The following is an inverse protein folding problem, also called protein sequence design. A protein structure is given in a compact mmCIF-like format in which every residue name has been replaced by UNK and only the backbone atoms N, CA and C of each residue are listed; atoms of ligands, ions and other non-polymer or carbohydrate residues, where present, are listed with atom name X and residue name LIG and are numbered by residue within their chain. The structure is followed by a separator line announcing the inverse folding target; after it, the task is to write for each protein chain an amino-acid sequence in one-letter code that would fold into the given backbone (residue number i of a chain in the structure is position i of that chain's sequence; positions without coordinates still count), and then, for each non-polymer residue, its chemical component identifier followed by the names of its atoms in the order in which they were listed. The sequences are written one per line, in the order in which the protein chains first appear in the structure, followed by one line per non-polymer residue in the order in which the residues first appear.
data_IF_187529193601
#
_entry.id   IF_187529193601
#
_cell.length_a   1.000
_cell.length_b   1.000
_cell.length_c   1.000
_cell.angle_alpha   90.00
_cell.angle_beta   90.00
_cell.angle_gamma   90.00
#
_symmetry.space_group_name_H-M   'P 1'
#
loop_
_entity.id
_entity.type
_entity.pdbx_description
1 polymer ?
#
# COMPACT_ATOMS: atom_id res chain seq x y z
N UNK A 1 -28.08 92.35 -1.55
CA UNK A 1 -28.31 90.20 -2.05
C UNK A 1 -29.14 90.11 -3.46
N UNK A 2 -27.79 89.46 -4.13
CA UNK A 2 -28.43 88.42 -4.99
C UNK A 2 -27.51 87.32 -5.21
N UNK A 3 -26.58 86.91 -4.89
CA UNK A 3 -25.77 85.91 -5.33
C UNK A 3 -26.30 84.15 -4.90
N UNK A 4 -27.71 83.84 -3.79
CA UNK A 4 -27.86 82.84 -3.26
C UNK A 4 -28.95 82.49 -3.95
N UNK A 5 -30.12 83.64 -4.70
CA UNK A 5 -30.84 83.03 -5.91
C UNK A 5 -30.63 82.58 -6.83
N UNK A 6 -29.25 83.01 -7.10
CA UNK A 6 -28.54 82.75 -8.47
C UNK A 6 -28.20 81.12 -8.81
N UNK A 7 -27.47 80.47 -7.64
CA UNK A 7 -27.22 79.38 -7.24
C UNK A 7 -28.06 78.55 -6.87
N UNK A 8 -29.23 78.81 -6.58
CA UNK A 8 -30.21 77.68 -6.25
C UNK A 8 -31.13 77.58 -7.29
N UNK A 9 -31.23 79.23 -8.27
CA UNK A 9 -31.87 78.64 -9.47
C UNK A 9 -31.06 77.99 -10.63
N UNK A 10 -29.86 77.91 -10.79
CA UNK A 10 -28.58 77.04 -11.80
C UNK A 10 -29.00 75.46 -11.21
N UNK A 11 -28.73 75.08 -10.16
CA UNK A 11 -29.10 74.03 -9.53
C UNK A 11 -30.53 73.35 -9.44
N UNK A 12 -31.83 74.09 -9.65
CA UNK A 12 -32.50 73.98 -9.74
C UNK A 12 -33.31 73.56 -11.36
N UNK A 13 -32.62 74.09 -12.06
CA UNK A 13 -32.66 74.28 -13.18
C UNK A 13 -31.75 73.12 -13.84
N UNK A 14 -30.64 72.65 -13.70
CA UNK A 14 -29.73 71.68 -13.95
C UNK A 14 -30.68 70.32 -13.44
N UNK A 15 -31.25 70.58 -12.22
CA UNK A 15 -32.00 69.08 -11.56
C UNK A 15 -33.21 68.99 -12.59
N UNK A 16 -33.86 69.89 -13.09
CA UNK A 16 -34.93 69.66 -13.95
C UNK A 16 -34.80 69.45 -15.12
N UNK A 17 -33.68 69.57 -15.71
CA UNK A 17 -33.16 69.35 -17.26
C UNK A 17 -32.31 67.64 -16.94
N UNK A 18 -31.96 67.55 -16.09
CA UNK A 18 -31.50 66.07 -16.30
C UNK A 18 -32.77 65.06 -15.58
N UNK A 19 -34.12 65.21 -14.85
CA UNK A 19 -35.73 64.61 -15.10
C UNK A 19 -35.99 64.90 -15.97
N UNK A 20 -36.02 66.28 -16.73
CA UNK A 20 -37.26 66.02 -18.04
C UNK A 20 -36.63 65.51 -19.08
N UNK A 21 -34.92 64.83 -19.00
CA UNK A 21 -34.72 63.81 -20.06
C UNK A 21 -34.80 62.23 -20.00
N UNK A 22 -36.15 61.92 -20.43
CA UNK A 22 -35.69 60.48 -20.20
C UNK A 22 -34.57 59.91 -20.55
N UNK A 23 -33.97 60.00 -21.76
CA UNK A 23 -32.85 59.41 -21.70
C UNK A 23 -31.68 59.16 -20.86
N UNK A 24 -31.81 60.28 -20.32
CA UNK A 24 -30.34 60.56 -19.48
C UNK A 24 -30.33 60.12 -18.31
N UNK A 25 -31.96 59.84 -17.40
CA UNK A 25 -31.92 59.20 -16.46
C UNK A 25 -32.22 57.79 -16.45
N UNK A 26 -32.42 57.14 -17.65
CA UNK A 26 -32.26 56.12 -18.01
C UNK A 26 -30.62 55.87 -17.70
N UNK A 27 -30.03 56.53 -18.99
CA UNK A 27 -28.77 55.77 -19.14
C UNK A 27 -27.71 55.79 -17.59
N UNK A 28 -28.36 56.81 -16.70
CA UNK A 28 -28.01 56.36 -15.57
C UNK A 28 -28.15 55.46 -14.34
N UNK A 29 -29.39 55.42 -14.34
CA UNK A 29 -29.94 54.32 -13.94
C UNK A 29 -29.35 52.51 -14.42
N UNK A 30 -29.43 52.87 -16.03
CA UNK A 30 -28.75 51.54 -16.44
C UNK A 30 -26.69 51.42 -15.93
N UNK A 31 -26.54 52.66 -15.88
CA UNK A 31 -25.05 52.47 -15.73
C UNK A 31 -24.70 52.16 -14.72
N UNK A 32 -26.01 52.74 -13.04
CA UNK A 32 -26.03 52.11 -11.57
C UNK A 32 -26.06 50.44 -11.74
N UNK A 33 -27.61 50.25 -12.41
CA UNK A 33 -27.23 48.75 -12.26
C UNK A 33 -26.23 48.10 -12.62
N UNK A 34 -25.48 47.95 -14.33
CA UNK A 34 -24.62 47.59 -14.79
C UNK A 34 -23.11 47.47 -13.62
N UNK A 35 -22.97 48.76 -12.34
CA UNK A 35 -21.81 48.69 -11.39
C UNK A 35 -22.27 47.82 -10.66
N UNK A 36 -23.54 48.01 -10.57
CA UNK A 36 -24.87 47.23 -8.93
C UNK A 36 -24.24 45.31 -9.38
N UNK A 37 -24.78 45.40 -10.81
CA UNK A 37 -24.36 43.96 -11.11
C UNK A 37 -22.96 43.15 -10.94
N UNK A 38 -21.81 44.58 -11.30
CA UNK A 38 -20.59 43.94 -11.62
C UNK A 38 -20.09 43.60 -10.25
N UNK A 39 -20.53 44.92 -9.18
CA UNK A 39 -20.04 44.58 -7.86
C UNK A 39 -20.64 43.46 -7.39
N UNK A 40 -21.68 43.03 -7.05
CA UNK A 40 -22.43 41.65 -7.25
C UNK A 40 -21.70 40.50 -7.46
N UNK A 41 -21.62 40.65 -9.02
CA UNK A 41 -20.46 39.63 -9.48
C UNK A 41 -18.77 39.59 -8.96
N UNK A 42 -18.18 40.46 -8.58
CA UNK A 42 -16.80 40.78 -8.01
C UNK A 42 -17.12 39.97 -6.50
N UNK A 43 -17.93 40.81 -5.81
CA UNK A 43 -18.27 40.22 -4.41
C UNK A 43 -18.41 38.46 -4.28
N UNK A 44 -19.19 37.87 -5.33
CA UNK A 44 -19.59 36.39 -5.23
C UNK A 44 -18.16 35.76 -5.73
N UNK A 45 -17.20 36.52 -6.91
CA UNK A 45 -16.32 35.74 -6.89
C UNK A 45 -15.14 35.42 -6.34
N UNK A 46 -14.90 36.88 -5.01
CA UNK A 46 -14.06 37.13 -4.34
C UNK A 46 -14.32 35.91 -2.92
N UNK A 47 -15.69 35.63 -2.85
CA UNK A 47 -15.80 34.93 -1.71
C UNK A 47 -16.01 33.72 -2.31
N UNK A 48 -16.18 32.86 -3.47
CA UNK A 48 -16.04 31.73 -4.11
C UNK A 48 -14.47 31.58 -4.14
N UNK A 49 -13.50 32.36 -4.34
CA UNK A 49 -11.48 32.38 -4.42
C UNK A 49 -11.97 32.01 -2.26
N UNK A 50 -12.19 32.55 -1.65
CA UNK A 50 -12.38 32.54 -0.06
C UNK A 50 -12.11 31.58 -0.07
N UNK A 51 -13.29 30.80 -0.18
CA UNK A 51 -13.59 29.38 -0.14
C UNK A 51 -13.01 28.23 -0.31
N UNK A 52 -12.71 28.29 -1.38
CA UNK A 52 -11.55 27.63 -2.21
C UNK A 52 -10.21 27.71 -1.37
N UNK A 53 -9.93 29.01 -1.34
CA UNK A 53 -8.63 28.94 -0.51
C UNK A 53 -8.43 28.51 0.94
N UNK A 54 -9.85 28.87 1.31
CA UNK A 54 -10.07 27.91 3.06
C UNK A 54 -10.04 26.67 2.98
N UNK A 55 -10.56 26.31 1.88
CA UNK A 55 -10.97 24.32 1.54
C UNK A 55 -9.52 24.35 1.68
N UNK A 56 -8.54 24.68 0.89
CA UNK A 56 -7.14 24.22 0.26
C UNK A 56 -5.99 24.50 1.82
N UNK A 57 -6.37 25.24 2.51
CA UNK A 57 -5.37 25.64 3.31
C UNK A 57 -5.69 24.32 4.49
N UNK A 58 -7.46 24.03 5.04
CA UNK A 58 -7.86 23.07 5.69
C UNK A 58 -7.35 21.68 5.20
N UNK A 59 -7.08 21.14 3.67
CA UNK A 59 -6.71 19.99 3.36
C UNK A 59 -5.51 19.68 3.35
N UNK A 60 -4.49 21.03 3.45
CA UNK A 60 -3.37 21.43 3.76
C UNK A 60 -2.69 21.34 4.90
N UNK A 61 -2.88 21.56 6.21
CA UNK A 61 -3.47 21.10 7.32
C UNK A 61 -3.60 19.76 7.37
N UNK A 62 -4.56 19.06 7.13
CA UNK A 62 -5.05 17.98 6.95
C UNK A 62 -3.82 17.26 6.83
N UNK A 63 -3.23 17.56 5.48
CA UNK A 63 -2.10 16.24 4.92
C UNK A 63 -1.01 16.86 5.21
N UNK A 64 -0.49 18.07 6.52
CA UNK A 64 0.81 18.12 7.09
C UNK A 64 0.66 17.11 8.31
N UNK A 65 -0.86 17.17 9.25
CA UNK A 65 -1.05 16.53 10.29
C UNK A 65 -0.87 14.70 9.61
N UNK A 66 -1.29 14.52 8.37
CA UNK A 66 -1.22 13.21 8.17
C UNK A 66 0.31 12.68 7.78
N UNK A 67 1.17 13.45 7.30
CA UNK A 67 2.31 13.10 6.70
C UNK A 67 3.33 12.67 8.11
N UNK A 68 3.00 12.79 9.38
CA UNK A 68 3.82 12.02 10.65
C UNK A 68 2.85 10.84 11.16
N UNK A 69 2.01 10.45 10.59
CA UNK A 69 1.46 8.92 10.70
C UNK A 69 2.36 7.67 10.95
N UNK A 70 2.52 7.24 11.94
CA UNK A 70 3.08 5.88 11.76
C UNK A 70 2.62 5.03 10.56
N UNK A 71 4.02 4.37 9.76
CA UNK A 71 3.79 3.94 8.58
C UNK A 71 4.50 2.69 8.80
N UNK A 72 3.69 1.37 8.69
CA UNK A 72 3.98 -0.13 8.57
C UNK A 72 4.53 -0.52 7.04
N UNK A 73 5.76 -0.95 6.95
CA UNK A 73 6.15 -1.52 5.97
C UNK A 73 6.32 -3.46 5.91
N UNK A 74 5.54 -4.20 5.06
CA UNK A 74 5.35 -5.45 5.00
C UNK A 74 6.19 -5.85 3.76
N UNK A 75 7.09 -6.63 4.36
CA UNK A 75 7.53 -7.41 2.85
C UNK A 75 8.51 -8.30 2.94
N UNK A 76 9.41 -8.71 1.83
CA UNK A 76 10.23 -9.86 1.43
C UNK A 76 9.87 -10.32 0.80
N UNK A 77 10.65 -12.19 0.54
CA UNK A 77 10.64 -12.73 -0.88
C UNK A 77 8.56 -12.63 -1.18
N UNK A 78 8.22 -12.67 -2.22
CA UNK A 78 6.45 -13.22 -2.36
C UNK A 78 6.78 -14.48 -1.84
N UNK A 79 5.18 -14.74 -1.98
CA UNK A 79 4.92 -16.47 -1.12
C UNK A 79 5.74 -16.83 0.24
N UNK A 80 6.58 -15.97 0.65
CA UNK A 80 6.62 -16.17 2.28
C UNK A 80 5.73 -15.25 3.81
N UNK A 81 4.19 -15.87 3.11
CA UNK A 81 3.00 -15.60 3.90
C UNK A 81 3.05 -13.55 4.28
N UNK A 82 3.53 -12.64 3.42
CA UNK A 82 3.61 -11.48 3.61
C UNK A 82 1.50 -10.71 3.53
N UNK A 83 0.77 -11.34 2.73
CA UNK A 83 -0.33 -11.59 2.67
C UNK A 83 -1.00 -11.98 4.09
N UNK A 84 -0.78 -12.96 4.42
CA UNK A 84 -1.21 -13.44 5.54
C UNK A 84 -0.60 -12.31 6.73
N UNK A 85 0.27 -11.81 6.93
CA UNK A 85 0.76 -10.98 7.90
C UNK A 85 0.17 -9.38 7.52
N UNK A 86 -0.23 -9.09 6.65
CA UNK A 86 -0.97 -7.77 6.06
C UNK A 86 -2.96 -8.07 6.90
N UNK A 87 -3.46 -9.36 6.69
CA UNK A 87 -4.59 -9.78 6.75
C UNK A 87 -4.75 -9.59 8.51
N UNK A 88 -3.38 -10.29 9.18
CA UNK A 88 -3.19 -10.38 10.72
C UNK A 88 -3.59 -8.32 10.77
N UNK A 89 -2.52 -7.65 10.72
CA UNK A 89 -2.39 -7.06 11.13
C UNK A 89 -3.65 -5.72 10.48
N UNK A 90 -4.96 -5.79 9.29
CA UNK A 90 -5.68 -5.61 8.51
C UNK A 90 -7.11 -5.53 9.87
N UNK A 91 -6.80 -6.81 10.71
CA UNK A 91 -8.01 -7.16 11.69
C UNK A 91 -7.94 -5.90 13.00
N UNK A 92 -6.80 -5.74 12.97
CA UNK A 92 -6.53 -5.04 14.28
C UNK A 92 -7.43 -3.16 13.84
N UNK A 93 -7.88 -2.52 15.06
CA UNK A 93 -8.68 -1.62 14.66
C UNK A 93 -7.80 -0.17 14.26
N UNK A 94 -6.78 -0.08 14.58
CA UNK A 94 -6.02 0.71 14.33
C UNK A 94 -4.98 1.14 12.69
N UNK A 95 -5.27 -0.34 12.35
CA UNK A 95 -4.29 -0.74 11.43
C UNK A 95 -5.57 -0.94 9.91
N UNK A 96 -4.81 -0.20 8.85
CA UNK A 96 -5.14 -0.57 7.59
C UNK A 96 -4.19 -0.54 6.62
N UNK A 97 -3.62 -1.99 5.87
CA UNK A 97 -2.37 -2.40 5.09
C UNK A 97 -2.92 -2.09 3.72
N UNK A 98 -4.57 -2.64 3.27
CA UNK A 98 -4.71 -3.05 2.17
C UNK A 98 -4.45 -3.82 1.37
N UNK A 99 -4.59 -4.12 -0.29
CA UNK A 99 -3.85 -4.96 -1.12
C UNK A 99 -2.89 -4.28 -1.64
N UNK A 100 -1.52 -5.18 -2.51
CA UNK A 100 -0.55 -4.67 -3.30
C UNK A 100 -0.83 -3.26 -4.28
N UNK A 101 -0.20 -2.02 -4.05
CA UNK A 101 -0.41 -1.24 -4.57
C UNK A 101 0.35 -1.12 -5.75
N UNK A 102 1.68 -2.21 -5.70
CA UNK A 102 2.00 -2.22 -7.44
C UNK A 102 2.99 -1.30 -7.64
N UNK A 103 2.68 0.01 -7.23
CA UNK A 103 2.99 1.35 -7.94
C UNK A 103 4.29 2.00 -6.97
N UNK A 104 4.19 1.68 -5.47
CA UNK A 104 5.22 1.98 -4.82
C UNK A 104 6.30 1.29 -4.98
N UNK A 105 6.56 0.06 -5.35
CA UNK A 105 8.02 -0.68 -5.43
C UNK A 105 8.52 -0.16 -6.95
N UNK A 106 7.81 0.12 -7.42
CA UNK A 106 8.25 0.46 -9.28
C UNK A 106 8.63 1.86 -8.91
N UNK A 107 7.84 2.86 -8.05
CA UNK A 107 8.96 4.23 -8.13
C UNK A 107 10.08 4.45 -7.46
N UNK A 108 10.03 3.40 -6.27
CA UNK A 108 11.25 3.27 -5.49
C UNK A 108 12.22 2.67 -6.35
N UNK A 109 12.07 1.86 -7.42
CA UNK A 109 13.06 1.02 -8.29
C UNK A 109 13.47 2.15 -9.57
N UNK A 110 12.41 2.94 -9.43
CA UNK A 110 12.81 4.11 -10.71
C UNK A 110 13.77 5.68 -10.02
N UNK A 111 13.91 5.77 -8.43
CA UNK A 111 14.85 6.25 -8.11
C UNK A 111 15.87 5.60 -7.69
N UNK A 112 15.62 4.80 -7.07
CA UNK A 112 17.45 3.75 -6.64
C UNK A 112 17.85 3.90 -8.28
N UNK A 113 17.43 3.45 -9.50
CA UNK A 113 17.83 3.49 -10.96
C UNK A 113 18.59 4.91 -11.34
N UNK A 114 17.83 5.76 -10.76
CA UNK A 114 18.76 7.49 -11.16
C UNK A 114 19.46 7.83 -10.12
N UNK A 115 19.52 7.22 -8.83
CA UNK A 115 20.91 7.35 -8.11
C UNK A 115 22.02 6.43 -8.21
N UNK A 116 21.79 5.51 -9.26
CA UNK A 116 22.56 4.13 -9.15
C UNK A 116 23.44 4.55 -10.59
N UNK A 117 23.06 5.43 -11.25
CA UNK A 117 23.38 6.04 -12.46
C UNK A 117 23.90 7.35 -11.99
N UNK A 118 25.49 7.24 -12.14
CA UNK A 118 26.24 8.41 -11.72
C UNK A 118 26.11 9.71 -12.70
N UNK A 119 26.13 9.51 -14.06
CA UNK A 119 25.50 10.42 -15.08
C UNK A 119 24.23 11.01 -14.91
N UNK A 120 23.14 9.91 -14.95
CA UNK A 120 21.52 10.57 -14.73
C UNK A 120 21.95 11.60 -13.28
N UNK A 121 22.52 11.20 -11.99
CA UNK A 121 22.05 11.80 -10.93
C UNK A 121 22.90 13.83 -10.89
N UNK A 122 24.32 13.30 -11.74
CA UNK A 122 24.32 14.60 -11.99
C UNK A 122 23.63 15.37 -12.96
N UNK A 123 23.26 14.78 -13.77
CA UNK A 123 22.60 15.58 -14.40
C UNK A 123 21.18 16.18 -13.92
N UNK A 124 20.13 15.70 -12.79
CA UNK A 124 19.58 15.90 -12.33
C UNK A 124 19.91 17.24 -11.33
N UNK A 125 21.50 16.73 -10.78
CA UNK A 125 22.03 18.02 -9.56
C UNK A 125 21.68 18.98 -10.75
N UNK A 126 22.44 19.20 -11.75
CA UNK A 126 22.59 20.26 -12.36
C UNK A 126 21.74 20.83 -12.78
N UNK A 127 20.39 20.15 -13.14
CA UNK A 127 19.28 20.77 -13.68
C UNK A 127 18.26 21.63 -12.61
N UNK A 128 19.05 21.29 -11.14
CA UNK A 128 18.33 21.75 -9.76
C UNK A 128 17.63 21.12 -9.33
N UNK A 129 17.39 20.08 -9.97
CA UNK A 129 16.60 18.52 -9.21
C UNK A 129 17.31 18.38 -8.09
N UNK A 130 17.00 18.73 -6.66
CA UNK A 130 18.12 18.22 -5.74
C UNK A 130 17.38 17.26 -5.31
N UNK A 131 18.48 16.50 -4.57
CA UNK A 131 18.17 14.82 -3.84
C UNK A 131 16.95 14.81 -2.86
N UNK A 132 16.99 16.05 -2.24
CA UNK A 132 15.99 16.53 -0.96
C UNK A 132 14.55 16.96 -2.08
N UNK A 133 14.50 17.17 -3.05
CA UNK A 133 12.99 17.55 -3.89
C UNK A 133 12.68 15.98 -4.23
N UNK A 134 13.48 14.85 -4.78
CA UNK A 134 13.20 14.08 -5.30
C UNK A 134 12.29 13.08 -4.03
N UNK A 135 13.60 12.93 -2.94
CA UNK A 135 12.93 12.73 -1.63
C UNK A 135 11.39 13.24 -1.14
N UNK A 136 11.01 14.15 -1.21
CA UNK A 136 10.03 15.08 -0.88
C UNK A 136 8.86 14.56 -2.11
N UNK A 137 9.27 14.35 -3.43
CA UNK A 137 7.76 14.42 -4.10
C UNK A 137 8.13 12.75 -4.05
N UNK A 138 9.32 11.52 -3.81
CA UNK A 138 8.85 10.35 -3.97
C UNK A 138 7.87 9.90 -2.56
N UNK A 139 8.53 10.74 -1.63
CA UNK A 139 7.45 10.91 0.21
C UNK A 139 5.69 11.17 -0.28
N UNK A 140 5.76 12.58 -0.83
CA UNK A 140 4.83 12.84 -1.16
C UNK A 140 3.46 11.36 -2.01
N UNK A 141 4.16 11.14 -2.99
CA UNK A 141 3.51 10.14 -4.08
C UNK A 141 3.11 8.78 -3.34
N UNK A 142 4.06 8.36 -2.27
CA UNK A 142 3.65 6.87 -1.40
C UNK A 142 2.69 7.17 -0.65
N UNK A 143 3.09 8.48 0.28
CA UNK A 143 1.59 8.94 0.87
C UNK A 143 0.24 9.18 0.78
N UNK A 144 0.60 9.99 -0.99
CA UNK A 144 -1.08 9.49 -1.60
C UNK A 144 -1.17 8.28 -1.76
N UNK A 145 -0.53 7.32 -2.31
CA UNK A 145 -1.11 6.09 -2.43
C UNK A 145 -1.52 5.20 -0.90
N UNK A 146 -0.81 5.53 -0.12
CA UNK A 146 -0.90 5.01 1.42
C UNK A 146 -2.34 5.45 1.96
N UNK A 147 -3.20 6.75 2.01
CA UNK A 147 -4.12 7.65 2.42
C UNK A 147 -5.06 7.11 1.26
N UNK A 148 -5.14 7.56 -0.19
CA UNK A 148 -6.60 6.90 -0.73
C UNK A 148 -6.74 5.39 -0.79
N UNK A 149 -5.77 4.65 -0.86
CA UNK A 149 -5.93 3.28 -1.33
C UNK A 149 -6.65 2.24 -0.30
N UNK A 150 -6.31 3.15 1.20
CA UNK A 150 -6.81 2.36 1.93
C UNK A 150 -7.54 2.89 2.78
N UNK A 151 -8.85 2.80 3.79
CA UNK A 151 -9.66 3.51 4.53
C UNK A 151 -8.94 4.02 5.54
N UNK A 152 -9.15 5.20 5.90
CA UNK A 152 -8.79 6.02 6.77
C UNK A 152 -8.40 4.96 7.93
N UNK A 153 -7.21 4.91 8.03
CA UNK A 153 -6.14 4.53 9.91
C UNK A 153 -5.49 5.52 10.99
N UNK A 154 -5.39 5.03 11.58
CA UNK A 154 -4.40 5.91 12.44
C UNK A 154 -2.83 5.02 12.51
N UNK A 155 -2.55 3.85 12.03
CA UNK A 155 -1.50 3.53 11.55
C UNK A 155 -1.79 3.15 10.08
N UNK A 156 -0.92 3.57 9.19
CA UNK A 156 -1.12 3.45 7.80
C UNK A 156 0.09 2.17 7.29
N UNK A 157 -0.24 0.82 6.64
CA UNK A 157 0.45 -0.12 5.55
C UNK A 157 0.53 -0.28 4.82
N UNK A 158 1.53 -0.61 4.04
CA UNK A 158 1.58 -0.72 2.98
C UNK A 158 2.48 -2.81 3.04
N UNK A 159 1.63 -3.28 2.06
CA UNK A 159 2.20 -4.77 1.89
C UNK A 159 2.37 -4.94 0.63
N UNK A 160 3.51 -3.91 -0.41
CA UNK A 160 4.40 -4.50 -1.37
C UNK A 160 5.72 -5.67 -0.74
N UNK A 161 5.64 -7.08 -1.22
CA UNK A 161 6.57 -7.75 -1.04
C UNK A 161 8.17 -7.48 -1.52
N UNK A 162 8.58 -6.42 -2.71
CA UNK A 162 9.95 -6.05 -2.55
C UNK A 162 10.06 -4.68 -2.29
N UNK A 163 9.31 -4.08 -1.24
CA UNK A 163 9.27 -2.72 -0.61
C UNK A 163 10.18 -2.83 -0.11
N UNK A 164 10.44 -3.55 0.67
CA UNK A 164 11.88 -3.87 1.60
C UNK A 164 13.36 -4.29 0.70
N UNK A 165 13.38 -4.02 -0.31
CA UNK A 165 14.58 -3.76 -0.86
C UNK A 165 15.22 -2.34 -0.80
N UNK A 166 13.98 -1.68 -0.47
CA UNK A 166 14.78 0.11 -0.36
C UNK A 166 14.05 0.64 1.26
N UNK A 167 14.36 -0.45 2.33
CA UNK A 167 13.65 0.03 3.56
C UNK A 167 14.54 1.43 3.93
N UNK A 168 16.12 0.97 3.90
CA UNK A 168 17.05 2.17 4.25
C UNK A 168 16.77 3.53 3.16
N UNK A 169 15.69 3.89 2.12
CA UNK A 169 15.64 4.75 1.87
C UNK A 169 14.49 5.25 1.61
N UNK A 170 13.59 4.52 2.60
CA UNK A 170 12.17 4.62 2.91
C UNK A 170 11.94 5.00 4.46
N UNK A 171 13.16 4.45 4.86
CA UNK A 171 13.25 5.10 6.30
C UNK A 171 13.81 6.06 6.97
N UNK A 172 14.40 7.17 5.28
CA UNK A 172 15.17 8.02 5.47
C UNK A 172 14.35 9.07 5.24
N UNK A 173 13.12 8.39 4.04
CA UNK A 173 12.03 9.71 3.97
C UNK A 173 10.73 9.68 4.73
N UNK A 174 10.57 8.12 5.52
CA UNK A 174 9.59 8.18 6.54
C UNK A 174 9.95 7.94 7.50
N UNK A 175 10.35 9.09 9.01
CA UNK A 175 11.16 8.80 10.12
C UNK A 175 10.54 7.90 11.22
N UNK A 176 8.80 7.74 10.95
CA UNK A 176 8.98 6.93 12.00
C UNK A 176 7.82 6.00 11.47
N UNK A 177 8.61 5.32 10.29
CA UNK A 177 7.88 4.37 9.30
C UNK A 177 8.81 2.31 10.36
N UNK A 178 8.26 1.48 10.54
CA UNK A 178 8.65 0.50 10.92
C UNK A 178 8.07 -0.71 9.66
N UNK A 179 9.30 -1.30 9.75
CA UNK A 179 9.12 -2.98 8.82
C UNK A 179 8.91 -3.57 9.49
N UNK A 180 8.28 -4.82 8.45
CA UNK A 180 7.73 -6.34 8.87
C UNK A 180 9.00 -6.81 7.83
N UNK A 181 9.68 -7.60 8.04
CA UNK A 181 10.37 -8.61 7.02
C UNK A 181 9.85 -9.68 7.07
N UNK A 182 9.17 -10.69 6.12
CA UNK A 182 8.87 -12.01 6.33
C UNK A 182 9.92 -12.79 5.77
N UNK A 183 10.60 -13.74 6.59
CA UNK A 183 11.03 -14.56 5.63
C UNK A 183 10.73 -16.18 6.01
N UNK A 184 10.89 -16.91 4.80
CA UNK A 184 10.43 -18.11 4.76
C UNK A 184 11.23 -19.04 3.81
N UNK A 185 11.98 -20.86 4.39
CA UNK A 185 12.01 -21.38 3.94
C UNK A 185 12.02 -20.96 2.07
N UNK A 186 12.95 -21.12 1.81
CA UNK A 186 13.36 -20.55 0.15
C UNK A 186 12.51 -22.29 -0.72
N UNK A 187 12.92 -23.38 0.38
CA UNK A 187 12.49 -24.23 -0.34
C UNK A 187 10.79 -24.47 -0.66
N UNK A 188 10.17 -24.02 0.30
CA UNK A 188 8.42 -23.37 0.35
C UNK A 188 8.37 -22.73 -0.07
N UNK A 189 9.17 -21.36 -0.77
CA UNK A 189 9.00 -20.43 -1.19
C UNK A 189 9.04 -20.72 -3.12
N UNK A 190 9.83 -21.83 -3.61
CA UNK A 190 10.05 -21.91 -4.98
C UNK A 190 9.08 -22.69 -5.06
N UNK A 191 9.02 -23.92 -4.30
CA UNK A 191 8.04 -25.03 -4.68
C UNK A 191 6.51 -24.03 -4.72
N UNK A 192 6.44 -23.25 -3.90
CA UNK A 192 5.00 -22.06 -4.28
C UNK A 192 4.80 -21.72 -5.47
N UNK A 193 5.98 -21.06 -5.66
CA UNK A 193 5.71 -20.40 -7.12
C UNK A 193 5.87 -20.90 -8.24
N UNK A 194 6.64 -22.37 -8.10
CA UNK A 194 6.35 -23.22 -9.47
C UNK A 194 4.97 -23.54 -9.90
N UNK A 195 4.51 -24.52 -8.60
CA UNK A 195 3.43 -25.06 -8.56
C UNK A 195 2.36 -24.07 -8.76
N UNK A 196 2.22 -22.77 -8.19
CA UNK A 196 1.11 -21.78 -8.08
C UNK A 196 1.08 -20.77 -9.37
N UNK A 197 2.21 -20.99 -10.17
CA UNK A 197 2.73 -20.69 -11.79
C UNK A 197 2.75 -18.88 -10.83
N UNK A 198 2.93 -18.49 -10.58
CA UNK A 198 3.17 -17.01 -10.04
C UNK A 198 4.60 -16.67 -10.65
N UNK A 199 4.36 -15.85 -11.75
CA UNK A 199 4.95 -14.94 -12.46
C UNK A 199 6.08 -13.82 -11.02
N UNK A 200 7.60 -13.71 -11.33
CA UNK A 200 8.00 -13.01 -10.29
C UNK A 200 9.00 -12.53 -11.39
N UNK A 201 9.57 -11.36 -11.16
CA UNK A 201 10.75 -10.69 -11.82
C UNK A 201 12.21 -11.56 -11.35
N UNK A 202 12.88 -11.96 -12.57
CA UNK A 202 14.02 -13.40 -12.53
C UNK A 202 14.04 -14.40 -12.08
N UNK A 203 12.56 -15.13 -11.88
CA UNK A 203 11.97 -16.11 -11.58
C UNK A 203 12.11 -17.00 -12.38
N UNK A 204 12.24 -18.24 -12.99
CA UNK A 204 11.69 -18.95 -13.92
C UNK A 204 11.36 -20.35 -13.76
N UNK A 205 10.26 -20.30 -13.65
CA UNK A 205 9.06 -21.44 -12.96
C UNK A 205 9.29 -22.84 -13.61
N UNK A 206 10.50 -23.50 -14.84
CA UNK A 206 10.77 -24.40 -15.18
C UNK A 206 12.43 -24.75 -14.45
N UNK A 207 13.30 -23.60 -13.86
CA UNK A 207 14.40 -24.04 -13.22
C UNK A 207 14.69 -23.61 -11.78
N UNK A 208 14.44 -24.48 -10.86
CA UNK A 208 14.81 -24.58 -9.72
C UNK A 208 16.25 -23.75 -9.22
N UNK A 209 17.04 -24.08 -10.15
CA UNK A 209 18.65 -24.06 -9.65
C UNK A 209 18.66 -22.32 -9.65
N UNK A 210 18.14 -21.60 -10.96
CA UNK A 210 17.61 -20.55 -10.69
C UNK A 210 16.84 -19.58 -9.75
N UNK A 211 16.03 -20.02 -9.27
CA UNK A 211 15.06 -19.86 -8.21
C UNK A 211 15.43 -19.87 -6.58
N UNK A 212 16.43 -20.20 -6.45
CA UNK A 212 16.96 -20.43 -5.31
C UNK A 212 18.45 -19.25 -5.39
N UNK A 213 19.49 -18.99 -5.99
CA UNK A 213 20.06 -18.23 -6.50
C UNK A 213 19.29 -16.55 -6.30
N UNK A 214 17.94 -16.54 -7.15
CA UNK A 214 17.09 -15.31 -7.00
C UNK A 214 16.75 -15.01 -5.81
N UNK A 215 15.83 -16.34 -5.35
CA UNK A 215 15.39 -15.85 -3.95
C UNK A 215 16.77 -15.50 -2.95
N UNK A 216 17.95 -16.43 -2.89
CA UNK A 216 19.04 -15.99 -1.86
C UNK A 216 19.67 -14.41 -2.22
N UNK A 217 19.62 -14.34 -3.74
CA UNK A 217 20.16 -12.62 -3.65
C UNK A 217 18.91 -11.50 -3.19
N UNK A 218 17.78 -11.92 -3.30
CA UNK A 218 16.32 -11.07 -3.07
C UNK A 218 16.84 -10.88 -1.36
N UNK A 219 16.81 -12.18 -0.88
CA UNK A 219 16.55 -12.25 0.69
C UNK A 219 17.52 -11.59 1.32
N UNK A 220 19.28 -11.99 -0.03
CA UNK A 220 20.02 -11.06 1.24
C UNK A 220 20.18 -9.48 0.79
N UNK A 221 19.93 -9.40 -0.33
CA UNK A 221 19.76 -7.93 0.18
C UNK A 221 18.74 -7.15 0.86
N UNK A 222 17.20 -8.00 1.43
CA UNK A 222 16.40 -7.12 2.16
C UNK A 222 16.45 -7.13 3.71
N UNK A 223 17.56 -8.52 3.90
CA UNK A 223 18.41 -8.65 5.15
C UNK A 223 18.95 -7.19 5.44
N UNK A 224 20.08 -6.90 4.35
CA UNK A 224 21.15 -6.13 4.34
C UNK A 224 20.53 -5.09 4.48
N UNK A 225 19.13 -4.31 3.95
CA UNK A 225 18.60 -3.02 4.07
C UNK A 225 17.61 -3.14 5.70
N UNK A 226 17.22 -4.30 5.99
CA UNK A 226 16.56 -4.06 7.48
C UNK A 226 17.93 -3.85 8.39
N UNK A 227 18.98 -4.62 8.41
CA UNK A 227 20.23 -4.49 9.08
C UNK A 227 21.16 -2.82 9.17
N UNK A 228 20.51 -2.61 8.18
CA UNK A 228 21.28 -1.03 7.66
C UNK A 228 19.98 0.25 8.26
N UNK A 229 18.83 0.20 8.41
CA UNK A 229 17.16 0.83 9.37
C UNK A 229 17.68 0.20 10.67
N UNK A 230 18.17 -0.91 11.37
CA UNK A 230 18.44 -1.17 12.48
C UNK A 230 17.00 -1.88 13.20
N UNK A 231 17.78 -2.98 14.30
CA UNK A 231 16.88 -3.74 14.79
C UNK A 231 15.10 -2.89 15.63
N UNK A 232 15.91 -1.39 16.05
CA UNK A 232 13.87 -0.63 16.56
C UNK A 232 13.09 -0.65 15.32
N UNK A 233 13.59 -0.33 13.82
CA UNK A 233 12.59 -0.16 13.14
C UNK A 233 12.44 -1.31 11.68
N UNK A 234 13.20 -2.61 12.31
CA UNK A 234 13.12 -3.24 11.04
C UNK A 234 13.19 -4.85 11.98
N UNK A 235 11.89 -5.11 12.05
CA UNK A 235 11.63 -6.63 12.69
C UNK A 235 11.84 -7.80 11.55
N UNK A 236 12.32 -9.52 11.62
CA UNK A 236 12.42 -10.30 11.14
C UNK A 236 11.04 -11.30 11.16
N UNK A 237 10.76 -11.27 10.72
CA UNK A 237 9.33 -12.07 10.89
C UNK A 237 9.36 -13.71 10.36
N UNK A 238 9.72 -14.78 10.94
CA UNK A 238 9.44 -16.45 10.29
C UNK A 238 8.05 -16.66 10.10
N UNK A 239 7.78 -17.04 8.99
CA UNK A 239 6.63 -17.30 8.87
C UNK A 239 6.30 -18.94 9.09
N UNK A 240 6.89 -19.71 9.32
CA UNK A 240 6.94 -20.73 10.05
C UNK A 240 6.72 -20.68 12.06
N UNK A 241 6.98 -19.93 12.67
CA UNK A 241 6.99 -19.35 13.47
C UNK A 241 5.46 -18.49 13.91
N UNK A 242 5.08 -17.89 12.86
CA UNK A 242 3.69 -17.11 12.52
C UNK A 242 3.12 -18.08 12.29
N UNK A 243 2.85 -19.02 12.03
CA UNK A 243 1.47 -20.30 11.43
C UNK A 243 2.13 -21.32 13.17
N UNK A 244 2.72 -21.51 13.29
CA UNK A 244 3.04 -22.90 14.51
C UNK A 244 2.77 -21.67 15.94
N UNK A 245 2.86 -20.58 15.98
CA UNK A 245 3.15 -20.20 17.43
C UNK A 245 1.99 -18.51 16.64
N UNK A 246 0.99 -18.15 16.84
CA UNK A 246 0.71 -17.26 16.27
C UNK A 246 0.62 -16.40 17.25
N UNK A 247 0.09 -16.46 18.51
CA UNK A 247 0.15 -15.65 19.61
C UNK A 247 1.04 -14.77 19.94
N UNK A 248 1.98 -15.93 20.30
CA UNK A 248 2.99 -15.37 20.89
C UNK A 248 3.99 -14.30 19.68
N UNK A 249 3.97 -14.87 18.65
CA UNK A 249 4.36 -14.56 17.42
C UNK A 249 3.95 -13.07 17.24
N UNK A 250 2.27 -12.85 16.68
CA UNK A 250 1.64 -11.54 16.94
C UNK A 250 2.17 -11.05 18.50
N UNK A 251 2.04 -11.21 19.16
CA UNK A 251 2.12 -10.62 20.69
C UNK A 251 3.47 -9.87 20.70
N UNK A 252 4.85 -10.23 19.95
CA UNK A 252 6.23 -9.86 19.37
C UNK A 252 6.02 -8.68 18.61
N UNK A 253 5.45 -8.97 17.38
CA UNK A 253 4.89 -8.24 16.23
C UNK A 253 4.51 -6.52 16.78
N UNK A 254 2.95 -7.12 17.40
CA UNK A 254 2.36 -5.45 18.25
C UNK A 254 3.00 -4.99 18.91
N UNK A 255 4.10 -6.00 19.80
CA UNK A 255 4.98 -4.86 20.63
C UNK A 255 6.26 -4.04 20.23
N UNK A 256 6.90 -4.96 19.08
CA UNK A 256 7.45 -4.11 18.46
C UNK A 256 7.06 -2.67 17.39
N UNK A 257 5.69 -2.63 17.32
CA UNK A 257 4.86 -2.00 16.41
C UNK A 257 4.48 -0.84 17.25
N UNK A 258 4.77 -0.55 18.46
CA UNK A 258 4.11 0.02 20.02
C UNK A 258 2.21 0.02 19.75
N UNK A 259 1.94 -1.30 19.00
CA UNK A 259 0.74 -1.46 18.95
C UNK A 259 -0.01 -2.31 20.33
N UNK A 260 -1.13 -1.87 20.83
CA UNK A 260 -2.13 -2.95 22.64
C UNK A 260 -2.51 -4.32 20.99
N UNK A 261 -2.65 -5.53 22.14
CA UNK A 261 -3.11 -6.81 22.02
C UNK A 261 -4.57 -6.46 22.01
N UNK A 262 -5.04 -7.47 20.47
CA UNK A 262 -6.53 -6.97 20.36
C UNK A 262 -6.81 -8.60 19.65
N UNK A 263 -7.84 -9.52 19.87
CA UNK A 263 -8.04 -10.92 19.98
C UNK A 263 -7.98 -11.39 18.67
N UNK A 264 -8.67 -9.87 17.67
CA UNK A 264 -8.94 -10.13 16.39
C UNK A 264 -7.76 -10.42 15.59
N UNK A 265 -6.27 -10.41 16.05
CA UNK A 265 -5.33 -10.66 14.98
C UNK A 265 -5.14 -11.84 15.12
N UNK A 266 -5.84 -12.57 15.45
CA UNK A 266 -6.02 -14.18 15.93
C UNK A 266 -7.43 -14.91 14.83
N UNK A 267 -8.34 -14.05 14.46
CA UNK A 267 -9.39 -13.98 13.82
C UNK A 267 -9.47 -13.53 12.04
N UNK A 268 -8.49 -13.68 11.64
CA UNK A 268 -8.26 -12.66 10.37
C UNK A 268 -9.28 -12.81 9.32
N UNK A 269 -10.07 -14.41 9.57
CA UNK A 269 -11.15 -14.89 8.38
C UNK A 269 -12.17 -14.37 8.33
N UNK A 270 -12.72 -14.31 10.05
CA UNK A 270 -13.81 -13.89 10.04
C UNK A 270 -13.96 -11.98 9.69
N UNK A 271 -12.98 -11.51 8.98
CA UNK A 271 -13.35 -9.93 9.35
C UNK A 271 -13.20 -9.88 7.65
N UNK A 272 -12.49 -11.23 6.69
CA UNK A 272 -12.08 -10.61 4.94
C UNK A 272 -13.51 -10.90 4.80
N UNK A 273 -13.90 -9.95 3.53
CA UNK A 273 -15.36 -9.74 2.75
C UNK A 273 -16.12 -8.14 3.47
N UNK A 274 -15.57 -8.20 5.05
CA UNK A 274 -16.04 -7.06 6.01
C UNK A 274 -15.17 -5.75 5.87
N UNK A 275 -14.18 -5.69 7.08
CA UNK A 275 -13.10 -5.17 7.44
C UNK A 275 -11.69 -5.17 6.07
N UNK A 276 -11.74 -6.46 5.75
CA UNK A 276 -10.07 -6.92 5.48
C UNK A 276 -10.78 -7.18 3.91
N UNK A 277 -10.25 -6.32 2.58
CA UNK A 277 -9.97 -6.04 1.55
C UNK A 277 -9.10 -7.13 1.05
N UNK A 278 -9.62 -8.08 0.17
CA UNK A 278 -8.87 -8.88 -0.84
C UNK A 278 -9.21 -8.72 -2.48
N UNK A 279 -8.04 -8.74 -2.95
CA UNK A 279 -8.20 -8.54 -4.74
C UNK A 279 -8.30 -10.01 -5.19
N UNK A 280 -9.30 -10.05 -5.97
CA UNK A 280 -9.34 -11.60 -6.76
C UNK A 280 -8.31 -11.78 -7.68
N UNK A 281 -7.28 -10.89 -7.84
CA UNK A 281 -6.20 -11.13 -8.60
C UNK A 281 -5.09 -11.65 -8.30
N UNK A 282 -4.84 -11.34 -7.05
CA UNK A 282 -3.29 -11.70 -5.80
C UNK A 282 -3.85 -13.02 -6.00
N UNK A 283 -2.54 -13.52 -6.15
CA UNK A 283 -2.07 -15.13 -5.62
C UNK A 283 -2.50 -15.75 -4.51
N UNK A 284 -2.74 -15.08 -3.61
CA UNK A 284 -2.53 -14.94 -1.90
C UNK A 284 -4.18 -15.55 -0.85
N UNK A 285 -4.67 -14.84 -2.35
CA UNK A 285 -6.06 -14.63 -1.87
C UNK A 285 -6.90 -16.07 -1.28
N UNK A 286 -7.14 -16.86 -1.94
CA UNK A 286 -7.71 -18.34 -2.06
C UNK A 286 -6.94 -18.62 -0.82
N UNK A 287 -6.14 -18.11 -0.07
CA UNK A 287 -5.87 -18.72 0.78
C UNK A 287 -5.96 -18.16 2.50
N UNK A 288 -5.74 -16.80 2.43
CA UNK A 288 -5.45 -15.90 3.19
C UNK A 288 -7.37 -16.17 3.79
N UNK A 289 -8.54 -16.19 3.17
CA UNK A 289 -9.40 -16.57 3.30
C UNK A 289 -9.68 -17.40 4.52
N UNK A 290 -8.76 -18.39 4.92
CA UNK A 290 -8.49 -19.45 5.80
C UNK A 290 -8.30 -18.95 7.29
N UNK A 291 -8.62 -19.60 8.30
CA UNK A 291 -7.85 -19.60 9.47
C UNK A 291 -6.10 -18.94 9.34
N UNK A 292 -5.18 -19.02 10.36
CA UNK A 292 -3.52 -19.58 10.30
C UNK A 292 -3.84 -21.25 10.44
N UNK A 293 -2.95 -21.68 9.76
CA UNK A 293 -3.17 -23.30 9.61
C UNK A 293 -1.78 -23.72 9.18
N UNK A 294 -1.35 -25.44 9.06
CA UNK A 294 -0.50 -25.84 8.92
C UNK A 294 -0.37 -26.08 7.39
N UNK A 295 -1.56 -26.20 6.77
CA UNK A 295 -1.67 -26.63 5.30
C UNK A 295 -0.45 -26.71 4.12
N UNK A 296 0.39 -25.04 4.28
CA UNK A 296 1.34 -25.22 3.65
C UNK A 296 2.34 -24.98 4.34
N UNK A 297 3.02 -25.30 5.19
CA UNK A 297 4.13 -25.63 6.18
C UNK A 297 4.97 -26.14 5.43
N UNK A 298 4.89 -27.64 5.31
CA UNK A 298 5.62 -28.71 4.52
C UNK A 298 5.51 -29.34 2.86
N UNK A 299 4.45 -28.46 2.32
CA UNK A 299 4.23 -29.10 0.83
C UNK A 299 4.94 -29.32 -0.26
N UNK A 300 6.05 -28.40 0.12
CA UNK A 300 7.64 -28.67 -0.66
C UNK A 300 8.31 -30.06 -0.27
N UNK A 301 8.27 -30.73 0.46
CA UNK A 301 8.71 -31.95 1.01
C UNK A 301 8.70 -32.70 -0.35
N UNK A 302 9.53 -33.74 -0.91
CA UNK A 302 9.32 -34.39 -1.97
C UNK A 302 9.32 -33.88 -3.10
N UNK A 303 9.26 -32.53 -3.44
CA UNK A 303 9.05 -31.43 -4.48
C UNK A 303 10.34 -30.88 -5.30
N UNK A 304 11.56 -30.84 -4.14
CA UNK A 304 12.99 -30.52 -4.76
C UNK A 304 13.43 -31.70 -5.43
N UNK A 305 14.07 -31.22 -6.72
CA UNK A 305 14.93 -31.87 -7.60
C UNK A 305 16.16 -32.70 -6.89
N UNK A 306 16.67 -33.71 -6.85
CA UNK A 306 17.93 -34.71 -5.74
C UNK A 306 19.00 -33.73 -5.90
N UNK A 307 19.18 -33.50 -7.39
CA UNK A 307 20.29 -32.88 -7.43
C UNK A 307 20.72 -31.52 -7.38
N UNK A 308 19.49 -30.66 -6.97
CA UNK A 308 19.57 -29.28 -6.46
C UNK A 308 19.73 -29.44 -5.19
N UNK A 309 18.69 -30.46 -4.24
CA UNK A 309 19.38 -30.80 -2.71
C UNK A 309 21.02 -30.90 -2.47
N UNK A 310 21.79 -31.15 -3.71
CA UNK A 310 23.34 -31.44 -3.05
C UNK A 310 23.81 -29.97 -3.10
N UNK A 311 23.10 -28.79 -3.70
CA UNK A 311 24.16 -27.58 -4.09
C UNK A 311 22.95 -27.01 -3.64
N UNK A 312 22.37 -26.73 -2.42
CA UNK A 312 21.34 -25.74 -1.91
C UNK A 312 22.07 -24.56 -1.04
N UNK A 313 23.22 -25.14 -0.87
CA UNK A 313 24.25 -24.88 0.02
C UNK A 313 25.06 -23.59 -0.76
N UNK A 314 25.24 -24.08 -1.47
CA UNK A 314 25.86 -23.35 -2.74
C UNK A 314 25.33 -22.23 -3.30
N UNK A 315 23.53 -22.80 -3.85
CA UNK A 315 22.92 -21.75 -4.31
C UNK A 315 21.79 -20.92 -3.52
N UNK A 316 21.81 -20.98 -2.37
CA UNK A 316 20.89 -20.44 -1.20
C UNK A 316 21.55 -20.41 0.19
N UNK A 317 22.85 -20.22 0.45
CA UNK A 317 23.76 -19.77 2.09
C UNK A 317 22.85 -19.15 2.59
N UNK A 318 21.50 -18.46 2.28
CA UNK A 318 20.86 -17.61 2.92
C UNK A 318 19.91 -18.35 3.97
N UNK A 319 20.11 -19.76 3.18
CA UNK A 319 18.89 -20.60 4.35
C UNK A 319 19.83 -20.72 5.56
N UNK A 320 21.05 -21.35 5.78
CA UNK A 320 21.68 -21.76 6.73
C UNK A 320 22.01 -19.94 7.47
N UNK A 321 22.29 -19.46 7.00
CA UNK A 321 22.55 -17.98 7.70
C UNK A 321 21.41 -17.85 8.42
N UNK A 322 19.98 -18.17 8.14
CA UNK A 322 18.97 -17.57 8.50
C UNK A 322 18.26 -19.08 9.34
N UNK A 323 18.85 -20.01 9.58
CA UNK A 323 18.52 -20.95 10.38
C UNK A 323 17.80 -22.19 10.14
N UNK A 324 17.71 -22.36 8.57
CA UNK A 324 16.93 -23.20 7.88
C UNK A 324 18.21 -24.71 7.46
N UNK A 325 17.53 -25.75 8.14
CA UNK A 325 19.24 -27.02 7.99
C UNK A 325 18.34 -27.10 6.46
N UNK A 326 19.68 -27.70 5.81
CA UNK A 326 19.95 -27.73 4.56
C UNK A 326 20.21 -29.22 4.37
N UNK A 327 20.65 -29.59 5.24
CA UNK A 327 21.01 -31.44 5.49
C UNK A 327 19.76 -32.48 5.44
N UNK A 328 18.90 -31.86 6.18
CA UNK A 328 17.53 -32.74 6.30
C UNK A 328 16.81 -32.41 5.36
N UNK A 329 15.45 -33.57 4.70
CA UNK A 329 14.58 -33.09 4.37
C UNK A 329 13.35 -32.89 5.41
N UNK A 330 13.48 -33.38 5.98
CA UNK A 330 12.52 -33.20 7.41
C UNK A 330 12.87 -31.65 8.17
N UNK A 331 11.77 -31.18 8.26
CA UNK A 331 12.24 -29.57 8.28
C UNK A 331 11.79 -29.46 9.99
N UNK A 332 12.84 -28.80 10.90
CA UNK A 332 12.63 -28.58 12.50
C UNK A 332 11.94 -27.26 12.26
N UNK A 333 10.98 -26.82 11.83
CA UNK A 333 10.35 -25.70 12.26
C UNK A 333 10.01 -25.70 13.63
N UNK A 334 9.44 -26.55 14.38
CA UNK A 334 8.44 -26.56 15.54
C UNK A 334 7.42 -26.95 15.88
N UNK A 335 6.73 -26.78 17.05
CA UNK A 335 5.41 -27.27 17.12
C UNK A 335 3.91 -26.35 17.17
N UNK A 336 3.00 -26.71 16.48
CA UNK A 336 1.96 -26.12 16.75
C UNK A 336 1.29 -25.86 17.95
N UNK A 337 0.87 -24.65 18.16
CA UNK A 337 -0.32 -24.18 19.54
C UNK A 337 -1.51 -24.60 19.11
N UNK A 338 -1.93 -25.39 19.96
CA UNK A 338 -3.02 -25.85 20.28
C UNK A 338 -4.30 -24.41 19.54
N UNK A 339 -4.31 -23.78 19.44
CA UNK A 339 -4.86 -22.90 18.63
C UNK A 339 -5.34 -23.39 16.87
N UNK A 340 -4.01 -23.59 16.65
CA UNK A 340 -3.50 -23.89 15.67
C UNK A 340 -4.08 -24.92 15.01
N UNK A 341 -4.15 -26.18 15.87
CA UNK A 341 -4.65 -27.46 15.82
C UNK A 341 -6.04 -27.42 16.03
N UNK A 342 -6.63 -26.88 16.68
CA UNK A 342 -8.13 -26.82 16.05
C UNK A 342 -8.41 -25.60 15.21
N UNK A 343 -7.86 -24.40 14.63
CA UNK A 343 -7.85 -24.73 13.00
C UNK A 343 -7.95 -25.16 11.96
N UNK A 344 -7.22 -26.19 12.48
CA UNK A 344 -6.73 -27.57 11.60
C UNK A 344 -8.16 -28.21 11.63
N UNK A 345 -8.50 -28.52 12.30
CA UNK A 345 -9.56 -29.64 12.74
C UNK A 345 -10.91 -28.70 11.93
N UNK A 346 -11.24 -27.67 12.43
CA UNK A 346 -12.25 -26.72 11.72
C UNK A 346 -12.01 -27.00 10.22
N UNK A 347 -10.92 -26.65 9.64
CA UNK A 347 -10.92 -26.96 8.03
C UNK A 347 -11.18 -27.81 7.54
N UNK A 348 -10.90 -29.21 8.48
CA UNK A 348 -10.98 -30.18 8.08
C UNK A 348 -12.55 -30.84 8.45
N UNK A 349 -13.36 -30.50 9.33
CA UNK A 349 -14.54 -30.43 9.29
C UNK A 349 -15.62 -29.58 8.68
N UNK A 350 -14.93 -28.58 8.43
CA UNK A 350 -15.81 -27.58 7.04
C UNK A 350 -15.36 -27.69 6.18
N UNK A 351 -14.72 -29.09 5.45
CA UNK A 351 -13.76 -28.90 4.50
C UNK A 351 -14.67 -27.89 2.97
N UNK A 352 -15.93 -28.62 2.88
CA UNK A 352 -17.06 -27.60 1.76
C UNK A 352 -16.92 -26.24 1.59
N UNK A 353 -17.26 -25.57 3.03
CA UNK A 353 -17.65 -24.24 3.38
C UNK A 353 -16.02 -23.47 2.99
N UNK A 354 -14.75 -24.33 3.28
CA UNK A 354 -13.50 -23.16 2.97
C UNK A 354 -12.92 -23.63 1.39
N UNK A 355 -13.66 -24.24 0.75
CA UNK A 355 -13.47 -24.93 -0.51
C UNK A 355 -14.39 -23.96 -1.36
N UNK A 356 -15.81 -23.75 -1.26
CA UNK A 356 -16.39 -22.95 -1.47
C UNK A 356 -16.07 -21.38 -1.21
N UNK A 357 -15.50 -20.94 0.01
CA UNK A 357 -15.24 -19.73 0.15
C UNK A 357 -13.72 -19.12 -0.58
N UNK A 358 -12.88 -20.65 -0.83
CA UNK A 358 -11.87 -20.39 -1.66
C UNK A 358 -11.63 -20.30 -3.40
N UNK A 359 -12.97 -20.74 -3.26
CA UNK A 359 -13.20 -20.67 -4.88
C UNK A 359 -13.35 -19.42 -5.49
N UNK A 360 -14.51 -18.68 -4.69
CA UNK A 360 -15.22 -17.31 -4.51
C UNK A 360 -13.95 -16.29 -4.75
N UNK A 361 -12.92 -16.95 -3.90
CA UNK A 361 -11.79 -15.81 -4.05
C UNK A 361 -10.36 -16.23 -4.55
N UNK A 362 -11.36 -17.38 -5.97
CA UNK A 362 -9.42 -17.70 -6.31
C UNK A 362 -9.69 -17.27 -7.67
N UNK A 363 -8.55 -16.83 -8.30
CA UNK A 363 -7.81 -16.14 -9.73
C UNK A 363 -9.36 -16.92 -10.79
N UNK A 364 -10.02 -15.69 -11.02
CA UNK A 364 -11.06 -16.04 -12.64
C UNK A 364 -9.49 -15.49 -13.72
N UNK A 365 -9.07 -16.00 -13.81
CA UNK A 365 -8.17 -15.62 -15.27
C UNK A 365 -8.97 -15.41 -16.53
N UNK A 366 -9.68 -14.18 -16.73
CA UNK A 366 -10.25 -13.95 -17.87
C UNK A 366 -9.73 -14.86 -19.19
N UNK A 367 -9.70 -16.07 -19.41
CA UNK A 367 -9.99 -16.28 -20.24
C UNK A 367 -9.88 -17.79 -20.75
N UNK A 368 -11.10 -18.42 -20.16
CA UNK A 368 -12.02 -19.50 -20.71
C UNK A 368 -13.27 -19.37 -21.23
N UNK A 369 -12.75 -19.27 -22.38
CA UNK A 369 -13.57 -18.87 -23.65
C UNK A 369 -14.04 -20.48 -24.09
N UNK A 370 -14.78 -21.35 -23.16
CA UNK A 370 -15.26 -22.46 -23.63
C UNK A 370 -16.99 -22.94 -22.96
N UNK A 371 -17.79 -21.06 -23.21
CA UNK A 371 -18.78 -21.36 -22.50
C UNK A 371 -19.76 -20.31 -23.35
N UNK A 372 -19.25 -20.29 -24.70
CA UNK A 372 -20.05 -19.55 -25.59
C UNK A 372 -20.13 -20.04 -26.63
N UNK A 373 -20.32 -21.39 -27.49
CA UNK A 373 -20.48 -21.47 -28.27
C UNK A 373 -21.54 -23.27 -28.33
N UNK A 374 -23.06 -22.59 -28.28
CA UNK A 374 -24.09 -23.56 -28.12
C UNK A 374 -25.22 -22.06 -28.37
N UNK A 375 -25.78 -21.40 -29.15
CA UNK A 375 -26.90 -21.05 -29.68
C UNK A 375 -26.41 -20.06 -31.21
N UNK A 376 -26.68 -20.76 -32.68
CA UNK A 376 -27.33 -20.51 -33.67
C UNK A 376 -27.12 -21.64 -34.07
N UNK A 377 -28.45 -22.75 -34.23
CA UNK A 377 -29.63 -22.96 -34.78
C UNK A 377 -30.91 -23.03 -34.33
N UNK A 378 -32.00 -22.00 -35.71
CA UNK A 378 -32.81 -21.82 -35.94
C UNK A 378 -32.88 -20.92 -37.20
#
# INVERSE_FOLDING_TARGET
MPWLSIRRRLLFNMCQRIIRNPFLCFNILFLTIIIVILTFRTSNIQQKCSLDQNIAQQQNITYKSSLNKPVIFIGGMPRSGTTLMRAILDSHPLVRCGEETRVIPRVLNMRAAWKKSTLEWNRLMAGGISESMIDSAIRAFVYEILLQHNQYADVLCDKDPFVLKYASYISSIFSNAKFLLLIRDARAVIHSVVTRKVTITGFNLSDYRQNFKVWNKGMETMIDQCTLVGKDKCLHVYYEQLVLQPKKTIENILKFLNLTWVDSVLHHEELVGKKISLSKTEHSSDQVIKPINLEALTKWIGHIPDDIKNEIDTLAPMLKRLGYDTQSDVPTYGVADQLVLSNMNNLKENAEFWDAKAKAYARHLPNDTSLFQNHTNN
#
